data_IF_519656488107
#
_entry.id   IF_519656488107
#
_cell.length_a   1.000
_cell.length_b   1.000
_cell.length_c   1.000
_cell.angle_alpha   90.00
_cell.angle_beta   90.00
_cell.angle_gamma   90.00
#
_symmetry.space_group_name_H-M   'P 1'
#
loop_
_entity.id
_entity.type
_entity.pdbx_description
1 polymer ?
#
# COMPACT_ATOMS: atom_id res chain seq x y z
N UNK A 1 35.76 -49.85 -5.83
CA UNK A 1 34.43 -49.17 -6.52
C UNK A 1 33.65 -48.74 -5.29
N UNK A 2 34.28 -48.21 -4.29
CA UNK A 2 33.37 -47.48 -3.36
C UNK A 2 33.15 -45.83 -3.03
N UNK A 3 34.09 -45.07 -3.99
CA UNK A 3 34.78 -43.84 -3.87
C UNK A 3 33.72 -42.82 -4.10
N UNK A 4 33.09 -43.27 -5.32
CA UNK A 4 32.03 -42.81 -6.46
C UNK A 4 30.86 -42.31 -5.82
N UNK A 5 30.25 -43.26 -5.25
CA UNK A 5 28.78 -42.89 -4.79
C UNK A 5 28.31 -42.09 -3.67
N UNK A 6 29.92 -41.44 -2.88
CA UNK A 6 29.53 -40.92 -1.36
C UNK A 6 29.81 -39.58 -2.14
N UNK A 7 30.69 -39.13 -3.23
CA UNK A 7 30.80 -37.61 -3.69
C UNK A 7 29.18 -37.40 -4.18
N UNK A 8 28.08 -37.87 -5.08
CA UNK A 8 27.14 -38.11 -5.48
C UNK A 8 26.09 -37.86 -4.52
N UNK A 9 26.19 -38.12 -3.21
CA UNK A 9 25.12 -38.21 -2.46
C UNK A 9 25.12 -36.42 -1.62
N UNK A 10 26.62 -36.05 -1.84
CA UNK A 10 26.88 -34.76 -1.06
C UNK A 10 26.60 -33.80 -1.87
N UNK A 11 26.71 -33.70 -3.26
CA UNK A 11 26.07 -32.92 -4.29
C UNK A 11 24.76 -32.84 -4.30
N UNK A 12 23.62 -33.96 -3.84
CA UNK A 12 22.28 -33.41 -3.95
C UNK A 12 21.69 -33.45 -2.77
N UNK A 13 22.70 -33.73 -1.73
CA UNK A 13 22.20 -33.27 -0.56
C UNK A 13 22.54 -31.26 -0.05
N UNK A 14 23.55 -30.55 -0.92
CA UNK A 14 23.76 -29.38 -0.97
C UNK A 14 22.67 -28.35 -1.78
N UNK A 15 22.42 -29.25 -2.94
CA UNK A 15 21.34 -28.44 -3.89
C UNK A 15 20.02 -28.73 -2.98
N UNK A 16 19.22 -29.59 -2.34
CA UNK A 16 18.26 -29.21 -1.66
C UNK A 16 18.16 -28.31 -0.22
N UNK A 17 18.80 -27.63 0.23
CA UNK A 17 19.43 -26.56 1.10
C UNK A 17 19.34 -25.25 0.52
N UNK A 18 19.77 -25.32 -0.69
CA UNK A 18 19.52 -24.05 -1.38
C UNK A 18 18.23 -24.14 -1.94
N UNK A 19 17.38 -24.78 -1.81
CA UNK A 19 15.84 -24.46 -2.67
C UNK A 19 14.70 -24.02 -1.47
N UNK A 20 15.17 -24.51 -0.24
CA UNK A 20 14.45 -24.25 0.80
C UNK A 20 14.20 -22.54 1.71
N UNK A 21 15.69 -22.20 1.45
CA UNK A 21 15.97 -20.71 1.60
C UNK A 21 15.37 -19.92 1.10
N UNK A 22 15.16 -19.92 -0.44
CA UNK A 22 14.71 -19.07 -1.27
C UNK A 22 12.83 -18.62 -0.78
N UNK A 23 12.16 -19.21 -0.32
CA UNK A 23 10.74 -18.57 -0.04
C UNK A 23 10.85 -18.49 1.10
N UNK A 24 11.67 -18.85 1.72
CA UNK A 24 11.49 -17.83 3.32
C UNK A 24 12.06 -16.81 3.40
N UNK A 25 12.96 -16.61 2.61
CA UNK A 25 13.99 -15.37 2.64
C UNK A 25 12.71 -14.18 1.62
N UNK A 26 12.04 -14.69 0.74
CA UNK A 26 10.76 -13.52 0.08
C UNK A 26 10.34 -13.23 1.04
N UNK A 27 9.24 -14.26 1.37
CA UNK A 27 8.42 -13.91 2.41
C UNK A 27 8.51 -13.15 3.88
N UNK A 28 10.12 -13.28 4.26
CA UNK A 28 10.37 -12.01 5.04
C UNK A 28 10.57 -11.22 4.86
N UNK A 29 11.38 -10.69 3.39
CA UNK A 29 11.97 -9.42 2.63
C UNK A 29 9.97 -8.45 2.31
N UNK A 30 8.88 -9.52 2.45
CA UNK A 30 7.49 -8.90 1.68
C UNK A 30 7.04 -8.72 3.54
N UNK A 31 7.01 -9.42 4.24
CA UNK A 31 6.46 -8.64 5.34
C UNK A 31 7.16 -7.50 5.67
N UNK A 32 8.29 -7.64 6.06
CA UNK A 32 9.14 -6.61 5.93
C UNK A 32 9.17 -5.01 5.58
N UNK A 33 8.14 -5.62 4.08
CA UNK A 33 8.05 -4.13 3.17
C UNK A 33 6.61 -3.75 3.38
N UNK A 34 5.63 -4.72 3.84
CA UNK A 34 4.07 -4.14 4.20
C UNK A 34 4.50 -3.34 5.56
N UNK A 35 5.13 -4.01 6.41
CA UNK A 35 4.78 -3.33 7.74
C UNK A 35 5.69 -1.92 7.74
N UNK A 36 6.67 -2.17 7.38
CA UNK A 36 7.36 -0.48 6.96
C UNK A 36 6.03 0.28 6.23
N UNK A 37 5.80 0.11 4.97
CA UNK A 37 4.80 1.08 4.16
C UNK A 37 3.41 1.41 5.13
N UNK A 38 2.91 0.46 5.99
CA UNK A 38 2.24 0.50 6.89
C UNK A 38 2.52 1.80 7.86
N UNK A 39 3.79 1.72 8.58
CA UNK A 39 4.16 2.25 9.62
C UNK A 39 4.68 3.80 9.09
N UNK A 40 5.10 4.01 7.70
CA UNK A 40 5.57 5.10 6.97
C UNK A 40 3.55 6.16 6.95
N UNK A 41 2.91 5.25 5.99
CA UNK A 41 1.63 5.70 5.71
C UNK A 41 1.23 6.23 7.49
N UNK A 42 1.18 5.45 8.21
CA UNK A 42 0.21 5.65 9.17
C UNK A 42 1.14 6.72 10.59
N UNK A 43 2.22 6.70 10.27
CA UNK A 43 3.23 8.37 10.51
C UNK A 43 2.35 9.72 10.03
N UNK A 44 2.12 9.69 8.82
CA UNK A 44 1.90 11.07 8.02
C UNK A 44 0.54 11.14 8.17
N UNK A 45 -0.91 10.12 7.98
CA UNK A 45 -1.57 10.34 8.90
C UNK A 45 -2.07 10.64 10.52
N UNK A 46 -1.42 10.43 10.98
CA UNK A 46 -0.69 11.09 12.35
C UNK A 46 -0.59 12.82 12.43
N UNK A 47 0.15 12.63 11.84
CA UNK A 47 0.41 14.39 10.63
C UNK A 47 -0.76 14.97 10.74
N UNK A 48 -1.36 14.70 9.55
CA UNK A 48 -2.41 15.32 9.30
C UNK A 48 -3.54 15.26 10.22
N UNK A 49 -3.81 14.40 10.91
CA UNK A 49 -4.91 14.39 11.80
C UNK A 49 -4.64 15.58 12.80
N UNK A 50 -3.42 15.60 13.29
CA UNK A 50 -2.83 17.03 14.58
C UNK A 50 -2.89 18.53 13.92
N UNK A 51 -3.52 18.20 12.76
CA UNK A 51 -3.56 19.93 11.94
C UNK A 51 -5.28 20.04 12.59
N UNK A 52 -5.24 21.40 12.58
CA UNK A 52 -6.57 21.84 12.95
C UNK A 52 -7.00 22.54 11.81
N UNK A 53 -6.36 23.35 11.04
CA UNK A 53 -7.44 23.94 9.82
C UNK A 53 -6.36 23.04 8.59
N UNK A 54 -6.46 21.40 8.64
CA UNK A 54 -6.25 21.00 6.95
C UNK A 54 -6.85 21.31 6.06
N UNK A 55 -5.57 21.90 4.83
CA UNK A 55 -6.49 22.53 3.35
C UNK A 55 -5.92 21.43 2.61
N UNK A 56 -6.15 21.19 1.14
CA UNK A 56 -6.00 20.59 0.27
C UNK A 56 -4.58 20.61 -0.01
N UNK A 57 -3.49 22.27 0.07
CA UNK A 57 -2.44 22.18 -0.44
C UNK A 57 -1.50 20.96 0.83
N UNK A 58 -1.98 21.14 2.42
CA UNK A 58 -1.49 20.22 2.80
C UNK A 58 -1.68 18.94 3.01
N UNK A 59 -2.50 18.13 2.24
CA UNK A 59 -2.88 16.66 1.91
C UNK A 59 -2.18 16.57 0.96
N UNK A 60 -2.50 17.47 -0.27
CA UNK A 60 -1.54 16.80 -1.56
C UNK A 60 0.36 17.63 -1.07
N UNK A 61 0.77 17.90 -0.88
CA UNK A 61 1.76 17.92 0.04
C UNK A 61 2.68 16.94 0.89
N UNK A 62 1.47 16.32 1.72
CA UNK A 62 1.96 14.91 2.24
C UNK A 62 1.55 13.97 1.57
N UNK A 63 0.73 13.56 0.74
CA UNK A 63 0.65 12.55 -0.18
C UNK A 63 2.27 12.65 -1.34
N UNK A 64 2.63 13.39 -1.66
CA UNK A 64 3.36 13.58 -2.49
C UNK A 64 4.75 13.52 -1.75
N UNK A 65 5.19 13.90 -0.51
CA UNK A 65 6.11 13.61 0.53
C UNK A 65 6.22 12.02 0.59
N UNK A 66 5.20 11.62 1.12
CA UNK A 66 4.89 10.20 1.19
C UNK A 66 5.31 9.19 -0.08
N UNK A 67 5.16 9.60 -1.13
CA UNK A 67 5.23 9.30 -2.35
C UNK A 67 6.76 9.57 -2.83
N UNK A 68 7.25 10.21 -3.04
CA UNK A 68 8.76 10.70 -3.22
C UNK A 68 9.83 9.82 -2.25
N UNK A 69 9.20 9.57 -1.10
CA UNK A 69 10.12 9.04 0.26
C UNK A 69 10.31 7.73 -0.02
N UNK A 70 9.23 7.07 -1.17
CA UNK A 70 9.03 5.53 -1.07
C UNK A 70 9.23 5.18 -2.38
N UNK A 71 9.96 4.58 -3.43
CA UNK A 71 9.83 4.35 -4.91
C UNK A 71 9.04 3.10 -4.91
N UNK A 72 9.02 2.12 -3.72
CA UNK A 72 7.99 0.89 -3.78
C UNK A 72 6.09 1.14 -3.66
N UNK A 73 5.86 2.27 -3.65
CA UNK A 73 4.07 2.74 -3.54
C UNK A 73 3.35 3.39 -4.63
N UNK A 74 3.92 3.30 -5.73
CA UNK A 74 2.87 3.43 -7.04
C UNK A 74 1.76 4.76 -6.82
N UNK A 75 0.84 4.70 -5.56
CA UNK A 75 0.26 6.25 -5.40
C UNK A 75 -0.52 6.08 -3.95
N UNK A 76 -0.74 7.23 -3.27
CA UNK A 76 -1.19 7.68 -2.04
C UNK A 76 -2.59 8.16 -1.71
N UNK A 77 -3.51 7.89 -1.53
CA UNK A 77 -5.08 8.78 -1.26
C UNK A 77 -5.31 8.88 -0.03
N UNK A 78 -5.93 10.12 0.56
CA UNK A 78 -6.58 10.58 1.91
C UNK A 78 -8.02 10.67 0.98
N UNK A 79 -8.87 9.86 1.84
CA UNK A 79 -9.72 9.86 2.27
C UNK A 79 -10.85 10.23 3.40
N UNK A 80 -11.66 11.06 3.66
CA UNK A 80 -12.17 11.08 4.93
C UNK A 80 -13.77 10.18 5.08
N UNK A 81 -14.47 10.73 6.15
CA UNK A 81 -15.90 10.09 6.27
C UNK A 81 -16.57 9.82 4.81
N UNK A 82 -17.65 9.24 4.14
CA UNK A 82 -18.01 9.33 3.13
C UNK A 82 -19.11 11.15 3.28
N UNK A 83 -19.56 11.13 4.44
CA UNK A 83 -20.77 12.32 4.49
C UNK A 83 -19.88 13.43 5.32
N UNK A 84 -20.57 14.50 5.24
CA UNK A 84 -19.59 15.48 6.03
C UNK A 84 -21.03 15.75 7.21
N UNK A 85 -20.73 16.71 7.65
CA UNK A 85 -22.12 16.88 9.01
C UNK A 85 -23.20 17.32 8.51
N UNK A 86 -23.00 18.22 7.09
CA UNK A 86 -24.37 18.43 6.29
C UNK A 86 -25.06 17.52 5.46
N UNK A 87 -24.21 16.09 5.27
CA UNK A 87 -24.45 15.06 4.73
C UNK A 87 -24.15 15.06 3.47
N UNK A 88 -22.79 15.74 3.16
CA UNK A 88 -22.95 16.17 1.37
C UNK A 88 -21.47 15.13 1.56
N UNK A 89 -21.33 14.54 0.07
CA UNK A 89 -20.17 13.51 0.01
C UNK A 89 -18.85 14.57 0.23
N UNK A 90 -17.79 13.88 1.00
CA UNK A 90 -16.48 14.62 1.18
C UNK A 90 -15.50 14.32 -0.24
N UNK A 91 -14.34 15.59 -0.27
CA UNK A 91 -13.77 15.20 -1.06
C UNK A 91 -12.67 13.75 -0.93
N UNK A 92 -11.96 13.59 -1.49
CA UNK A 92 -10.78 12.73 -1.49
C UNK A 92 -9.47 12.73 -2.97
N UNK A 93 -8.58 12.76 -2.35
CA UNK A 93 -7.03 13.18 -3.51
C UNK A 93 -6.21 11.90 -3.05
N UNK A 94 -6.16 11.85 -4.33
CA UNK A 94 -4.68 10.70 -4.90
C UNK A 94 -3.84 11.45 -5.68
N UNK A 95 -2.17 11.12 -5.14
CA UNK A 95 -1.33 11.44 -5.72
C UNK A 95 -0.60 9.81 -6.23
N UNK A 96 -0.35 9.68 -7.61
CA UNK A 96 0.25 8.79 -7.83
C UNK A 96 1.46 8.61 -9.11
N UNK A 97 1.96 8.13 -9.30
CA UNK A 97 2.73 7.61 -10.47
C UNK A 97 2.26 7.47 -12.11
N UNK A 98 2.79 8.13 -12.83
CA UNK A 98 2.76 7.70 -14.41
C UNK A 98 3.68 7.73 -14.95
N UNK A 99 4.49 6.83 -15.07
CA UNK A 99 6.31 6.94 -15.71
C UNK A 99 6.99 7.78 -15.05
N UNK A 100 7.71 8.56 -15.50
CA UNK A 100 8.84 9.61 -14.96
C UNK A 100 8.00 11.10 -13.75
N UNK A 101 6.50 10.80 -13.92
CA UNK A 101 5.92 12.00 -13.91
C UNK A 101 4.57 11.24 -12.13
N UNK A 102 4.38 12.28 -11.41
CA UNK A 102 4.05 12.22 -10.52
C UNK A 102 2.55 13.03 -10.70
N UNK A 103 1.57 12.39 -10.65
CA UNK A 103 -0.07 13.14 -11.01
C UNK A 103 -0.81 13.40 -9.63
N UNK A 104 -1.92 13.96 -9.79
CA UNK A 104 -3.01 14.51 -8.69
C UNK A 104 -4.04 14.68 -9.53
N UNK A 105 -5.45 13.04 -8.63
CA UNK A 105 -6.59 13.23 -8.94
C UNK A 105 -7.23 13.81 -7.41
N UNK A 106 -8.29 14.47 -7.97
CA UNK A 106 -9.47 15.45 -6.58
C UNK A 106 -10.32 14.97 -7.36
N UNK A 107 -11.14 13.90 -6.61
CA UNK A 107 -12.36 13.74 -6.97
C UNK A 107 -13.39 13.97 -5.64
N UNK A 108 -14.82 14.39 -6.14
CA UNK A 108 -15.58 14.56 -4.84
C UNK A 108 -15.59 13.05 -4.68
N UNK A 109 -16.05 12.24 -3.37
CA UNK A 109 -15.58 10.96 -2.90
C UNK A 109 -17.52 10.45 -3.90
N UNK A 110 -16.87 9.24 -4.66
CA UNK A 110 -17.69 8.73 -5.38
C UNK A 110 -18.14 8.04 -3.90
N UNK A 111 -19.27 7.15 -3.69
CA UNK A 111 -20.34 6.33 -2.98
C UNK A 111 -18.92 5.59 -2.45
N UNK A 112 -17.85 5.27 -2.08
CA UNK A 112 -16.84 4.39 -1.90
C UNK A 112 -17.46 2.96 -1.01
N UNK A 113 -18.46 3.32 -0.39
CA UNK A 113 -19.45 2.29 0.57
C UNK A 113 -19.92 1.60 -0.50
N UNK A 114 -20.60 1.95 -1.60
CA UNK A 114 -21.49 1.11 -2.36
C UNK A 114 -20.68 0.70 -3.24
N UNK A 115 -19.51 0.68 -3.67
CA UNK A 115 -18.54 0.40 -4.66
C UNK A 115 -18.09 -0.92 -4.49
N UNK A 116 -18.06 -1.97 -5.50
CA UNK A 116 -17.11 -3.05 -4.96
C UNK A 116 -15.99 -2.92 -4.87
N UNK A 117 -15.01 -1.82 -6.13
CA UNK A 117 -13.36 -1.54 -6.47
C UNK A 117 -13.06 -0.53 -5.38
N UNK A 118 -14.34 -0.59 -4.15
CA UNK A 118 -13.56 0.42 -3.00
C UNK A 118 -13.40 -0.35 -1.73
N UNK A 119 -12.77 -1.49 -1.88
CA UNK A 119 -12.84 -2.20 -0.40
C UNK A 119 -11.59 -1.76 0.42
N UNK A 120 -10.39 -0.78 -0.63
CA UNK A 120 -9.73 0.19 -0.24
C UNK A 120 -9.67 1.32 1.13
N UNK A 121 -10.89 1.63 0.96
CA UNK A 121 -11.74 2.57 1.50
C UNK A 121 -12.96 1.97 2.57
N UNK A 122 -13.81 1.03 1.79
CA UNK A 122 -15.04 0.52 3.15
C UNK A 122 -14.35 -0.57 4.21
N UNK A 123 -13.72 -1.15 4.27
CA UNK A 123 -13.29 -2.27 4.78
C UNK A 123 -12.02 -1.12 6.04
N UNK A 124 -11.20 -0.40 5.86
CA UNK A 124 -10.35 0.35 7.29
C UNK A 124 -11.64 0.91 7.59
N UNK A 125 -12.42 1.33 7.12
CA UNK A 125 -13.58 2.54 7.55
C UNK A 125 -14.40 1.56 8.20
N UNK A 126 -14.89 0.69 8.34
CA UNK A 126 -15.66 -0.22 8.90
C UNK A 126 -15.05 -0.92 10.27
N UNK A 127 -13.74 -1.40 9.67
CA UNK A 127 -13.33 -2.21 10.88
C UNK A 127 -12.17 -1.60 11.72
N UNK A 128 -12.04 0.03 11.38
CA UNK A 128 -11.49 0.74 12.23
C UNK A 128 -10.18 0.38 12.48
N UNK A 129 -9.05 0.01 11.50
CA UNK A 129 -8.23 -0.39 11.74
C UNK A 129 -7.28 -0.94 10.13
N UNK A 130 -6.16 -0.47 10.34
CA UNK A 130 -5.47 -0.49 8.81
C UNK A 130 -5.35 -2.19 8.34
N UNK A 131 -5.70 -1.90 7.00
CA UNK A 131 -6.32 -3.39 6.28
C UNK A 131 -5.57 -3.40 4.66
N UNK A 132 -4.82 -4.35 4.11
CA UNK A 132 -4.53 -4.07 2.82
C UNK A 132 -5.84 -4.75 2.30
N UNK A 133 -6.41 -4.26 1.27
CA UNK A 133 -6.87 -4.98 0.01
C UNK A 133 -6.44 -6.30 -0.66
N UNK A 134 -7.25 -7.16 -1.09
CA UNK A 134 -7.29 -7.92 -2.10
C UNK A 134 -6.49 -7.30 -3.71
N UNK A 135 -6.07 -7.03 -4.25
CA UNK A 135 -5.35 -7.27 -5.60
C UNK A 135 -6.79 -6.76 -6.44
N UNK A 136 -6.99 -5.50 -7.11
CA UNK A 136 -7.85 -5.10 -7.68
C UNK A 136 -7.45 -3.72 -8.49
N UNK A 137 -8.28 -3.98 -10.13
CA UNK A 137 -7.88 -2.92 -10.92
C UNK A 137 -9.30 -1.73 -10.81
N UNK A 138 -7.71 -0.45 -10.51
CA UNK A 138 -8.13 0.84 -10.20
C UNK A 138 -9.21 1.45 -10.88
N UNK A 139 -10.39 0.87 -11.54
CA UNK A 139 -11.67 1.33 -12.96
C UNK A 139 -11.53 3.32 -13.13
N UNK A 140 -10.97 4.08 -12.27
CA UNK A 140 -11.57 5.14 -12.34
C UNK A 140 -10.54 5.92 -12.78
N UNK A 141 -10.19 5.72 -13.96
CA UNK A 141 -8.99 6.35 -14.80
C UNK A 141 -9.29 6.72 -16.37
N UNK A 142 -10.31 7.37 -16.24
CA UNK A 142 -11.28 8.32 -17.40
C UNK A 142 -11.31 9.80 -17.30
#
# INVERSE_FOLDING_TARGET
MKTTVILLMIVLASLAIASCTCSYCEKLKYVDTQTTIEAEVQKEAVKLSTKSNLTEQDIIASLTALLSGNSRIFGVAYATAPYDENMELIETYYVFREGDKTKTKHEKAYNFMTSQNSNWYRKPYLHKKAMWSIPYYDFDRS
#
